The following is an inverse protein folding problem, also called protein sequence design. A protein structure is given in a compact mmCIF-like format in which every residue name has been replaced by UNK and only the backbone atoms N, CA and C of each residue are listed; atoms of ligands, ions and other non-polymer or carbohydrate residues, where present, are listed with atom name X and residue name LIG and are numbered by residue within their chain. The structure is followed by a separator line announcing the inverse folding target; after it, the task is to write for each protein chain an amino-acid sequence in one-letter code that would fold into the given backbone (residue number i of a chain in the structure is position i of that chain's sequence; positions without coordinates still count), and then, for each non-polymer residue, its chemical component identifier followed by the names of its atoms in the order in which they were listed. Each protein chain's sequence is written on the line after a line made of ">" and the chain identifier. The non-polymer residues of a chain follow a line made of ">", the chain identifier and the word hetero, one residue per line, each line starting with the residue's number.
data_IF_016653110786
#
_entry.id   IF_016653110786
#
_cell.length_a   1.000
_cell.length_b   1.000
_cell.length_c   1.000
_cell.angle_alpha   90.00
_cell.angle_beta   90.00
_cell.angle_gamma   90.00
#
_symmetry.space_group_name_H-M   'P 1'
#
loop_
_entity.id
_entity.type
_entity.pdbx_description
1 polymer ?
#
# COMPACT_ATOMS: atom_id res chain seq x y z
N UNK A 1 -13.42 1.48 -20.31
CA UNK A 1 -13.96 1.27 -18.97
C UNK A 1 -12.78 1.49 -17.77
N UNK A 2 -12.96 2.26 -16.56
CA UNK A 2 -12.11 2.59 -15.77
C UNK A 2 -12.36 1.65 -14.69
N UNK A 3 -11.00 1.55 -14.31
CA UNK A 3 -10.94 1.43 -13.23
C UNK A 3 -11.27 1.63 -11.80
N UNK A 4 -11.73 1.20 -11.35
CA UNK A 4 -12.41 1.76 -10.02
C UNK A 4 -11.37 1.11 -8.36
N UNK A 5 -11.07 2.02 -8.36
CA UNK A 5 -9.98 1.65 -7.58
C UNK A 5 -10.37 2.53 -5.71
N UNK A 6 -10.52 1.12 -4.75
CA UNK A 6 -10.94 1.57 -3.77
C UNK A 6 -10.35 1.62 -2.56
N UNK A 7 -10.03 3.10 -2.26
CA UNK A 7 -8.78 2.81 -0.74
C UNK A 7 -9.26 2.80 0.68
N UNK A 8 -8.71 1.67 1.56
CA UNK A 8 -8.52 2.19 2.89
C UNK A 8 -8.42 2.99 3.22
N UNK A 9 -7.55 3.61 4.96
CA UNK A 9 -6.98 1.99 5.38
C UNK A 9 -8.59 0.85 5.96
N UNK A 10 -8.21 -0.40 5.52
CA UNK A 10 -9.24 -1.25 6.17
C UNK A 10 -8.75 -2.15 6.90
N UNK A 11 -9.26 -2.86 7.48
CA UNK A 11 -8.79 -4.08 8.34
C UNK A 11 -8.21 -5.20 7.09
N UNK A 12 -7.73 -6.15 7.38
CA UNK A 12 -7.41 -6.91 6.57
C UNK A 12 -8.38 -8.71 6.78
N UNK A 13 -9.23 -8.66 5.25
CA UNK A 13 -9.91 -10.11 5.98
C UNK A 13 -9.31 -11.08 5.92
N UNK A 14 -9.54 -12.27 6.49
CA UNK A 14 -8.82 -13.74 7.03
C UNK A 14 -7.82 -14.06 5.85
N UNK A 15 -7.94 -14.02 4.56
CA UNK A 15 -7.14 -14.60 3.00
C UNK A 15 -5.68 -13.73 3.43
N UNK A 16 -5.68 -12.05 3.86
CA UNK A 16 -4.29 -11.31 3.47
C UNK A 16 -4.07 -11.73 4.76
N UNK A 17 -4.62 -11.70 6.18
CA UNK A 17 -4.44 -12.12 7.51
C UNK A 17 -3.41 -13.20 7.40
N UNK A 18 -3.97 -14.80 6.67
CA UNK A 18 -3.48 -16.09 6.88
C UNK A 18 -1.91 -15.77 5.75
N UNK A 19 -1.88 -14.89 4.83
CA UNK A 19 -0.51 -14.52 4.04
C UNK A 19 0.40 -14.11 4.61
N UNK A 20 0.09 -12.90 5.48
CA UNK A 20 0.96 -12.10 5.93
C UNK A 20 1.43 -12.75 7.12
N UNK A 21 0.88 -13.56 7.51
CA UNK A 21 1.42 -14.73 8.86
C UNK A 21 2.32 -15.65 8.02
N UNK A 22 2.41 -15.85 7.09
CA UNK A 22 3.36 -16.66 6.33
C UNK A 22 4.60 -15.89 5.75
N UNK A 23 4.04 -14.70 5.73
CA UNK A 23 5.13 -13.87 4.47
C UNK A 23 6.11 -13.62 5.90
N UNK A 24 5.46 -13.10 7.08
CA UNK A 24 6.36 -12.78 8.34
C UNK A 24 7.17 -13.99 8.56
N UNK A 25 6.66 -15.26 9.08
CA UNK A 25 7.36 -16.19 9.00
C UNK A 25 8.60 -16.38 8.35
N UNK A 26 8.18 -16.62 6.58
CA UNK A 26 9.50 -16.51 5.95
C UNK A 26 10.77 -15.80 6.23
N UNK A 27 10.34 -14.13 6.54
CA UNK A 27 11.57 -13.35 6.98
C UNK A 27 11.44 -13.87 8.81
N UNK A 28 11.41 -14.66 9.27
CA UNK A 28 11.54 -14.93 10.72
C UNK A 28 11.24 -13.82 11.78
N UNK A 29 9.97 -12.98 10.97
CA UNK A 29 9.50 -12.24 11.86
C UNK A 29 7.74 -12.80 12.19
N UNK A 30 7.18 -12.04 13.53
CA UNK A 30 5.74 -12.20 13.91
C UNK A 30 4.87 -11.14 13.16
N UNK A 31 3.91 -11.26 12.49
CA UNK A 31 2.55 -10.29 12.54
C UNK A 31 2.48 -9.76 13.47
N UNK A 32 2.33 -8.50 13.48
CA UNK A 32 1.91 -7.71 14.78
C UNK A 32 0.33 -7.02 14.08
N UNK A 33 0.35 -6.38 12.65
CA UNK A 33 -1.18 -6.68 12.09
C UNK A 33 -1.19 -6.23 10.77
N UNK A 34 -2.24 -5.92 10.12
CA UNK A 34 -2.37 -5.73 8.87
C UNK A 34 -3.43 -4.57 8.53
N UNK A 35 -3.12 -4.32 7.45
CA UNK A 35 -3.69 -3.24 6.76
C UNK A 35 -3.89 -3.45 5.56
N UNK A 36 -4.98 -3.32 4.91
CA UNK A 36 -5.21 -3.13 3.35
C UNK A 36 -5.81 -1.99 2.68
N UNK A 37 -4.57 -1.57 1.86
CA UNK A 37 -4.65 -0.41 1.27
C UNK A 37 -5.69 0.02 0.38
N UNK A 38 -5.37 -1.09 -0.40
CA UNK A 38 -6.62 -0.54 -1.65
C UNK A 38 -7.18 -1.95 -2.00
N UNK A 39 -8.38 -1.96 -2.93
CA UNK A 39 -8.51 -2.80 -4.02
C UNK A 39 -8.56 -2.54 -5.45
N UNK A 40 -8.68 -2.93 -6.69
CA UNK A 40 -8.92 -3.25 -7.83
C UNK A 40 -9.87 -4.17 -8.16
N UNK A 41 -11.07 -3.34 -8.78
CA UNK A 41 -11.94 -3.86 -9.55
C UNK A 41 -11.78 -4.19 -11.09
N UNK A 42 -11.40 -5.39 -11.44
CA UNK A 42 -10.92 -5.83 -12.76
C UNK A 42 -12.26 -5.82 -13.81
N UNK A 43 -13.19 -5.71 -13.50
CA UNK A 43 -13.75 -5.42 -14.63
C UNK A 43 -13.69 -4.11 -15.27
N UNK A 44 -12.61 -3.41 -15.29
CA UNK A 44 -11.89 -2.89 -15.98
C UNK A 44 -11.14 -2.67 -16.70
N UNK A 45 -11.10 -2.53 -17.78
CA UNK A 45 -10.22 -2.27 -19.28
C UNK A 45 -10.04 -1.11 -19.32
N UNK A 46 -8.65 -0.98 -18.88
CA UNK A 46 -7.91 0.40 -18.82
C UNK A 46 -6.25 0.54 -18.28
N UNK A 47 -6.05 1.20 -18.30
CA UNK A 47 -4.46 0.99 -18.42
C UNK A 47 -3.84 1.36 -16.82
N UNK A 48 -4.78 0.42 -15.70
CA UNK A 48 -3.76 0.88 -14.70
C UNK A 48 -3.30 -0.39 -14.00
N UNK A 49 -2.49 0.46 -13.09
CA UNK A 49 -1.90 -0.31 -11.95
C UNK A 49 -1.97 -1.86 -11.97
N UNK A 50 -1.37 -2.52 -12.18
CA UNK A 50 -1.37 -4.01 -11.90
C UNK A 50 -0.31 -3.78 -10.85
N UNK A 51 -0.36 -3.25 -9.14
CA UNK A 51 0.86 -3.96 -8.58
C UNK A 51 0.30 -5.18 -8.26
N UNK A 52 1.75 -5.75 -8.25
CA UNK A 52 1.21 -7.30 -8.48
C UNK A 52 0.80 -7.74 -7.36
N UNK A 53 0.32 -7.61 -6.57
CA UNK A 53 -0.25 -8.41 -5.41
C UNK A 53 -1.88 -9.04 -5.94
N UNK A 54 -1.36 -10.06 -6.34
CA UNK A 54 -2.86 -10.64 -7.08
C UNK A 54 -3.89 -11.61 -5.82
N UNK A 55 -5.33 -10.73 -5.19
CA UNK A 55 -6.06 -11.64 -4.53
C UNK A 55 -6.79 -12.23 -5.06
N UNK A 56 -7.32 -13.52 -5.27
CA UNK A 56 -8.15 -13.71 -5.70
C UNK A 56 -9.42 -14.17 -5.36
N UNK A 57 -9.95 -13.19 -5.91
CA UNK A 57 -11.91 -12.83 -5.08
C UNK A 57 -12.73 -12.52 -6.10
N UNK A 58 -12.60 -13.11 -7.13
CA UNK A 58 -13.41 -13.22 -8.35
C UNK A 58 -12.44 -12.02 -9.16
N UNK A 59 -13.12 -10.97 -9.32
CA UNK A 59 -12.24 -9.72 -10.20
C UNK A 59 -11.59 -8.98 -9.59
N UNK A 60 -10.90 -9.26 -8.63
CA UNK A 60 -9.88 -8.13 -7.91
C UNK A 60 -9.31 -8.81 -7.34
N UNK A 61 -8.09 -7.20 -7.50
CA UNK A 61 -6.20 -6.81 -6.62
C UNK A 61 -6.44 -6.55 -5.30
N UNK A 62 -6.31 -7.28 -4.32
CA UNK A 62 -6.12 -6.31 -3.36
C UNK A 62 -4.39 -5.93 -2.72
N UNK A 63 -4.34 -4.67 -2.48
CA UNK A 63 -2.93 -4.05 -2.38
C UNK A 63 -3.30 -4.19 -0.36
N UNK A 64 -2.04 -4.66 0.11
CA UNK A 64 -2.68 -4.95 1.55
C UNK A 64 -0.80 -4.86 1.70
N UNK A 65 -0.67 -4.15 3.28
CA UNK A 65 0.71 -4.68 3.90
C UNK A 65 0.88 -5.35 5.32
N UNK A 66 1.84 -6.30 5.43
CA UNK A 66 1.60 -6.87 6.75
C UNK A 66 2.65 -6.03 7.90
N UNK A 67 2.72 -5.66 8.60
CA UNK A 67 2.99 -5.22 9.87
C UNK A 67 3.60 -6.40 10.65
N UNK A 68 4.80 -6.79 9.69
CA UNK A 68 5.79 -7.60 10.52
C UNK A 68 6.09 -6.92 11.93
N UNK A 69 7.22 -7.36 13.11
CA UNK A 69 7.73 -6.80 13.67
C UNK A 69 9.34 -6.58 13.13
N UNK A 70 9.57 -5.72 11.99
CA UNK A 70 10.50 -5.31 11.66
C UNK A 70 11.25 -4.04 12.54
N UNK A 71 12.67 -4.58 12.92
CA UNK A 71 13.51 -3.51 13.14
C UNK A 71 12.90 -1.64 12.50
N UNK A 72 12.50 -1.04 13.59
CA UNK A 72 12.98 0.43 12.73
C UNK A 72 14.25 1.13 12.38
N UNK A 73 14.64 1.40 11.24
CA UNK A 73 15.72 1.83 10.89
C UNK A 73 15.94 3.04 11.04
N UNK A 74 17.20 3.33 11.48
CA UNK A 74 17.82 4.91 12.42
C UNK A 74 17.30 5.90 11.46
N UNK A 75 16.94 6.93 12.09
CA UNK A 75 16.46 8.22 11.06
C UNK A 75 16.96 8.47 9.78
N UNK A 76 18.70 8.59 10.71
CA UNK A 76 20.00 8.58 9.09
C UNK A 76 19.45 8.08 8.18
N UNK A 77 19.50 6.99 8.09
CA UNK A 77 19.45 5.70 7.22
C UNK A 77 17.60 5.99 6.43
N UNK A 78 16.71 6.05 7.13
CA UNK A 78 15.89 6.44 6.51
C UNK A 78 15.41 7.91 5.41
N UNK A 79 16.55 8.72 5.89
CA UNK A 79 16.57 10.31 5.52
C UNK A 79 17.10 9.97 4.17
N UNK A 80 18.36 9.15 4.09
CA UNK A 80 18.91 8.81 2.73
C UNK A 80 17.93 8.64 2.01
N UNK A 81 17.09 7.35 2.34
CA UNK A 81 16.35 6.86 1.65
C UNK A 81 15.25 7.68 0.84
N UNK A 82 14.79 8.15 1.47
CA UNK A 82 13.71 8.97 1.38
C UNK A 82 14.02 10.56 0.71
N UNK A 83 15.69 10.67 0.16
CA UNK A 83 16.09 11.37 -0.83
C UNK A 83 16.24 10.57 -2.29
N UNK A 84 16.68 9.53 -2.00
CA UNK A 84 16.75 8.62 -2.80
C UNK A 84 15.10 8.38 -4.06
N UNK A 85 13.80 8.58 -2.98
CA UNK A 85 12.69 8.96 -3.96
C UNK A 85 12.19 9.95 -3.99
N UNK A 86 12.80 11.10 -3.33
CA UNK A 86 12.91 12.79 -3.96
C UNK A 86 13.70 12.86 -5.47
N UNK A 87 14.29 12.38 -5.47
CA UNK A 87 15.74 12.59 -6.72
C UNK A 87 14.94 11.91 -7.86
N UNK A 88 13.99 10.83 -7.33
CA UNK A 88 13.32 9.82 -8.68
C UNK A 88 12.15 10.23 -9.30
N UNK A 89 11.28 10.95 -8.01
CA UNK A 89 10.12 11.09 -7.88
C UNK A 89 9.28 11.75 -9.44
N UNK A 90 9.76 12.61 -10.13
CA UNK A 90 10.23 13.28 -11.07
C UNK A 90 9.46 12.07 -12.01
N UNK A 91 10.82 11.44 -12.35
CA UNK A 91 10.74 10.87 -13.56
C UNK A 91 10.06 9.15 -13.30
N UNK A 92 9.80 9.05 -11.86
CA UNK A 92 9.15 8.12 -11.59
C UNK A 92 7.45 8.11 -12.29
N UNK A 93 6.86 9.59 -11.78
CA UNK A 93 5.46 9.39 -12.52
C UNK A 93 5.51 9.66 -13.56
N UNK A 94 6.37 9.76 -14.46
CA UNK A 94 6.18 10.05 -16.17
C UNK A 94 6.17 8.77 -16.57
N UNK A 95 7.37 8.14 -15.78
CA UNK A 95 6.93 6.37 -16.23
C UNK A 95 5.82 5.44 -16.19
N UNK A 96 5.10 5.99 -14.62
CA UNK A 96 3.92 5.46 -14.44
C UNK A 96 3.16 6.15 -14.94
N UNK A 97 2.82 7.09 -15.80
CA UNK A 97 2.12 7.64 -16.28
C UNK A 97 1.76 6.77 -18.05
N UNK A 98 3.21 6.89 -18.03
CA UNK A 98 3.11 6.32 -19.87
C UNK A 98 2.67 4.74 -19.48
N UNK A 99 3.04 4.00 -18.24
CA UNK A 99 2.32 2.63 -18.29
C UNK A 99 0.82 2.75 -17.58
N UNK A 100 0.53 3.21 -17.28
CA UNK A 100 -1.09 3.13 -16.59
C UNK A 100 -1.73 4.35 -16.92
N UNK A 101 -1.31 4.99 -17.20
CA UNK A 101 -2.24 6.97 -16.95
C UNK A 101 -1.73 7.98 -16.53
N UNK A 102 -2.42 8.89 -16.99
CA UNK A 102 -1.92 10.01 -15.70
C UNK A 102 -1.59 9.92 -14.60
N UNK A 103 -1.13 10.34 -14.11
CA UNK A 103 -0.60 10.37 -12.43
C UNK A 103 -1.29 11.50 -11.62
N UNK A 104 -2.52 10.78 -10.99
CA UNK A 104 -3.54 11.44 -10.59
C UNK A 104 -3.07 13.03 -9.74
N UNK A 105 -3.67 14.58 -10.20
CA UNK A 105 -3.50 15.35 -9.52
C UNK A 105 -4.51 16.07 -8.75
N UNK A 106 -4.93 17.02 -7.63
CA UNK A 106 -5.61 17.68 -7.20
C UNK A 106 -5.50 18.99 -7.32
N UNK A 107 -6.16 19.65 -7.52
CA UNK A 107 -5.86 21.55 -7.93
C UNK A 107 -4.48 21.82 -8.51
N UNK A 108 -3.96 21.13 -9.17
CA UNK A 108 -2.32 20.91 -9.80
C UNK A 108 -1.33 20.18 -9.21
N UNK A 109 -1.20 19.99 -8.33
CA UNK A 109 -0.77 19.36 -7.00
C UNK A 109 -0.85 17.63 -7.18
N UNK A 110 0.46 16.95 -7.48
CA UNK A 110 0.46 15.49 -7.71
C UNK A 110 0.32 15.04 -6.31
N UNK A 111 -0.63 13.69 -6.79
CA UNK A 111 -0.45 12.89 -5.46
C UNK A 111 0.73 12.52 -4.87
N UNK A 112 0.74 12.47 -3.55
CA UNK A 112 1.65 11.99 -2.69
C UNK A 112 1.77 9.79 -3.61
N UNK A 113 3.16 10.17 -3.87
CA UNK A 113 3.50 8.41 -3.58
C UNK A 113 3.63 7.95 -2.52
N UNK A 114 2.88 6.84 -2.28
CA UNK A 114 2.59 6.08 -0.79
C UNK A 114 3.47 4.89 -1.24
N UNK A 115 4.60 4.34 -0.05
CA UNK A 115 5.17 3.29 -0.26
C UNK A 115 4.93 2.64 0.85
N UNK A 116 4.49 1.35 -0.01
CA UNK A 116 3.41 0.12 0.62
C UNK A 116 4.08 -0.03 1.86
N UNK A 117 5.34 -1.17 1.72
CA UNK A 117 6.50 -1.36 3.03
C UNK A 117 6.79 0.64 3.05
N UNK A 118 6.89 0.82 4.11
CA UNK A 118 7.48 1.73 4.66
C UNK A 118 8.44 2.27 4.77
N UNK A 119 9.23 3.62 4.45
CA UNK A 119 11.05 3.51 4.91
C UNK A 119 11.21 3.32 5.92
N UNK A 120 10.24 3.78 7.14
CA UNK A 120 10.91 3.42 8.19
C UNK A 120 11.28 1.90 8.46
N UNK A 121 10.35 1.04 8.06
CA UNK A 121 10.39 -0.71 8.24
C UNK A 121 11.28 -1.11 7.61
N UNK A 122 12.03 -0.53 6.27
CA UNK A 122 13.00 -1.05 5.48
C UNK A 122 12.16 -1.42 3.69
N UNK A 123 10.91 -0.48 3.60
CA UNK A 123 10.49 -0.24 2.14
C UNK A 123 11.59 -0.18 1.33
N UNK A 124 11.63 -0.07 0.17
CA UNK A 124 12.13 -0.03 -0.94
C UNK A 124 11.41 1.53 -1.83
N UNK A 125 12.80 2.62 -1.51
CA UNK A 125 12.13 3.92 -1.97
C UNK A 125 11.77 4.06 -3.56
N UNK A 126 12.15 3.61 -4.18
CA UNK A 126 12.40 3.61 -5.54
C UNK A 126 11.68 2.34 -6.50
N UNK A 127 11.32 1.20 -5.70
CA UNK A 127 10.66 0.18 -6.52
C UNK A 127 9.11 0.31 -6.76
N UNK A 128 9.29 0.21 -8.17
CA UNK A 128 7.46 0.20 -8.58
C UNK A 128 6.54 -0.50 -7.85
N UNK A 129 6.52 -1.67 -7.30
CA UNK A 129 5.66 -2.21 -6.61
C UNK A 129 5.66 -1.89 -6.06
N UNK A 130 6.11 -0.76 -4.61
CA UNK A 130 5.91 -0.57 -3.55
C UNK A 130 5.22 0.50 -3.46
N UNK A 131 5.10 1.38 -4.64
CA UNK A 131 4.43 2.52 -4.56
C UNK A 131 3.16 2.83 -5.29
N UNK A 132 2.15 3.63 -4.90
CA UNK A 132 1.18 3.96 -5.41
C UNK A 132 0.41 4.88 -5.39
N UNK A 133 0.10 5.67 -6.00
CA UNK A 133 -0.63 6.96 -6.10
C UNK A 133 -1.84 7.10 -5.31
N UNK A 134 -1.92 7.71 -4.15
CA UNK A 134 -2.49 8.14 -2.68
C UNK A 134 -3.07 9.79 -2.33
N UNK A 135 -4.21 9.75 -2.78
CA UNK A 135 -5.00 10.89 -2.28
C UNK A 135 -4.76 11.36 -1.18
N UNK A 136 -4.62 12.88 -1.28
CA UNK A 136 -4.03 13.16 0.38
C UNK A 136 -4.40 12.98 1.53
N UNK A 137 -5.49 13.26 1.84
CA UNK A 137 -6.30 13.03 2.46
C UNK A 137 -6.13 11.00 2.99
N UNK A 138 -6.01 10.24 2.47
CA UNK A 138 -6.05 8.97 2.38
C UNK A 138 -4.76 8.52 3.06
N UNK A 139 -3.37 9.47 2.13
CA UNK A 139 -1.84 8.72 2.39
C UNK A 139 -1.95 9.60 4.22
N UNK A 140 -2.78 10.59 4.44
CA UNK A 140 -2.70 11.11 5.92
C UNK A 140 -3.16 9.74 7.01
N UNK A 141 -4.34 9.18 6.12
CA UNK A 141 -4.72 8.35 7.09
C UNK A 141 -3.83 6.52 7.45
N UNK A 142 -3.40 6.98 6.07
CA UNK A 142 -2.38 5.48 6.29
C UNK A 142 -1.20 5.99 7.11
N UNK A 143 -0.42 7.12 7.01
CA UNK A 143 0.34 7.60 8.10
C UNK A 143 -0.07 7.39 9.45
N UNK A 144 -1.18 7.59 9.55
CA UNK A 144 -1.99 7.33 11.26
C UNK A 144 -1.92 6.08 11.55
N UNK A 145 -2.32 4.83 10.77
CA UNK A 145 -2.30 3.70 11.02
C UNK A 145 -1.06 2.96 10.69
N UNK A 146 0.08 3.04 9.97
CA UNK A 146 0.92 2.34 10.09
C UNK A 146 1.70 2.22 11.19
N UNK A 147 1.96 3.15 12.13
CA UNK A 147 2.28 3.09 13.89
C UNK A 147 1.50 2.06 14.89
N UNK A 148 0.35 2.53 14.61
CA UNK A 148 -0.87 1.66 15.21
C UNK A 148 -0.55 0.21 15.03
N UNK A 149 -0.20 -0.20 13.67
CA UNK A 149 -0.51 -1.50 13.06
C UNK A 149 0.69 -2.21 13.58
N UNK A 150 1.80 -1.91 13.28
CA UNK A 150 3.21 -2.31 13.66
C UNK A 150 3.04 -2.57 15.69
N UNK A 151 2.44 -1.68 15.74
CA UNK A 151 2.64 -1.49 17.82
C UNK A 151 1.35 -3.09 18.33
N UNK A 152 0.95 -3.67 17.04
CA UNK A 152 -0.10 -4.60 17.27
C UNK A 152 -1.58 -3.92 18.02
N UNK A 153 -1.70 -2.51 17.66
CA UNK A 153 -3.06 -2.05 17.85
C UNK A 153 -4.10 -2.48 17.65
N UNK A 154 -5.81 -2.27 18.08
CA UNK A 154 -6.61 -2.44 17.24
C UNK A 154 -7.26 -1.19 16.53
N UNK A 155 -7.39 -1.50 15.42
CA UNK A 155 -8.54 -2.75 14.95
C UNK A 155 -7.45 -3.09 13.92
N UNK A 156 -6.19 -2.75 14.05
CA UNK A 156 -5.26 -3.26 12.60
C UNK A 156 -5.13 -5.06 12.65
N UNK A 157 -4.90 -5.65 14.13
CA UNK A 157 -4.38 -6.50 15.01
C UNK A 157 -5.80 -7.66 14.97
N UNK A 158 -6.76 -7.68 14.42
CA UNK A 158 -7.92 -8.16 14.02
C UNK A 158 -8.01 -8.34 12.35
N UNK A 159 -9.01 -9.54 12.57
CA UNK A 159 -9.57 -9.83 11.01
C UNK A 159 -10.84 -8.92 10.92
N UNK A 160 -10.84 -8.23 9.68
CA UNK A 160 -12.04 -7.44 8.87
C UNK A 160 -13.27 -7.99 8.18
N UNK A 161 -14.33 -7.55 7.99
CA UNK A 161 -15.06 -8.20 7.19
C UNK A 161 -14.14 -8.86 5.84
N UNK A 162 -14.93 -9.26 4.74
CA UNK A 162 -14.35 -9.98 3.67
C UNK A 162 -14.62 -8.96 2.51
N UNK A 163 -15.62 -7.48 2.71
CA UNK A 163 -15.71 -6.72 1.64
C UNK A 163 -16.08 -5.26 2.41
N UNK A 164 -15.48 -4.28 3.04
CA UNK A 164 -14.98 -3.63 3.71
C UNK A 164 -16.12 -2.38 3.27
N UNK A 165 -16.47 -2.71 1.92
CA UNK A 165 -17.16 -1.49 1.61
C UNK A 165 -18.26 -1.82 0.43
N UNK A 166 -18.84 -1.05 0.09
CA UNK A 166 -19.97 -0.75 -0.74
C UNK A 166 -19.85 -1.40 -2.03
N UNK A 167 -19.99 -2.21 -2.88
CA UNK A 167 -19.45 -2.33 -4.20
C UNK A 167 -21.14 -2.61 -5.03
N UNK A 168 -21.48 -1.56 -5.23
CA UNK A 168 -22.21 -0.82 -6.18
C UNK A 168 -21.96 -1.09 -7.87
#
# INVERSE_FOLDING_TARGET
>A
MKTTLFYGPWQCRRQFVNQCQMECAQERHTLMGCIWLADIKLDWVGSLVVLPVPVKAGSRYGIYHCCCNYPTLPKAVKEVERKRWEKIRDSFRDDWSKKFGEWPVDGGISWPGHHIRDLWHGGDPVDPNNIIPVQPSIHDEFTRAYPACYAGQAPWNTVGPDLPYSDN
#
